data_IF_310394579217
#
_entry.id   IF_310394579217
#
_cell.length_a   1.000
_cell.length_b   1.000
_cell.length_c   1.000
_cell.angle_alpha   90.00
_cell.angle_beta   90.00
_cell.angle_gamma   90.00
#
_symmetry.space_group_name_H-M   'P 1'
#
loop_
_entity.id
_entity.type
_entity.pdbx_description
1 polymer ?
#
# COMPACT_ATOMS: atom_id res chain seq x y z
N UNK A 1 2.57 26.31 -2.72
CA UNK A 1 3.59 25.28 -2.82
C UNK A 1 2.75 23.89 -1.77
N UNK A 2 3.20 22.63 -2.23
CA UNK A 2 2.23 21.13 -2.07
C UNK A 2 2.63 21.23 -0.64
N UNK A 3 2.00 20.70 0.42
CA UNK A 3 2.45 20.15 1.52
C UNK A 3 3.30 18.75 1.48
N UNK A 4 4.83 19.12 1.78
CA UNK A 4 5.44 17.63 1.98
C UNK A 4 4.44 16.05 2.94
N UNK A 5 4.42 14.96 2.46
CA UNK A 5 3.80 14.00 3.04
C UNK A 5 4.55 12.55 2.39
N UNK A 6 4.64 11.67 3.55
CA UNK A 6 4.57 10.10 2.60
C UNK A 6 3.50 9.86 2.38
N UNK A 7 3.26 8.19 1.93
CA UNK A 7 2.36 7.98 2.05
C UNK A 7 2.64 6.37 2.41
N UNK A 8 1.76 5.52 3.31
CA UNK A 8 1.56 4.56 3.95
C UNK A 8 0.73 3.50 2.96
N UNK A 9 1.03 2.93 1.76
CA UNK A 9 -0.18 2.53 1.07
C UNK A 9 -0.76 0.87 1.50
N UNK A 10 -1.74 1.14 2.46
CA UNK A 10 -2.09 -0.57 2.55
C UNK A 10 -2.41 -1.23 1.73
N UNK A 11 -2.50 -2.52 1.55
CA UNK A 11 -3.10 -3.57 0.24
C UNK A 11 -3.88 -5.00 0.94
N UNK A 12 -3.13 -5.74 1.20
CA UNK A 12 -3.46 -6.88 2.27
C UNK A 12 -3.99 -6.98 3.56
N UNK A 13 -2.79 -6.45 3.85
CA UNK A 13 -2.13 -5.96 5.15
C UNK A 13 -2.58 -4.97 5.93
N UNK A 14 -4.08 -5.27 5.91
CA UNK A 14 -4.93 -4.01 6.92
C UNK A 14 -4.83 -4.20 8.47
N UNK A 15 -4.01 -4.10 9.20
CA UNK A 15 -3.59 -3.75 10.57
C UNK A 15 -2.76 -2.78 10.98
N UNK A 16 -2.78 -2.15 11.79
CA UNK A 16 -1.84 -0.85 12.79
C UNK A 16 -1.04 -1.87 13.36
N UNK A 17 -0.52 -3.36 13.79
CA UNK A 17 -0.08 -3.71 15.22
C UNK A 17 0.71 -4.39 14.08
N UNK A 18 2.47 -5.00 13.72
CA UNK A 18 3.36 -5.58 13.70
C UNK A 18 3.17 -5.30 12.00
N UNK A 19 3.51 -4.17 11.60
CA UNK A 19 3.26 -3.61 10.54
C UNK A 19 4.55 -2.49 10.22
N UNK A 20 5.23 -3.21 9.40
CA UNK A 20 6.74 -2.57 9.04
C UNK A 20 6.75 -1.20 8.24
N UNK A 21 6.14 -1.17 7.27
CA UNK A 21 5.48 0.07 6.67
C UNK A 21 5.19 1.15 7.48
N UNK A 22 4.35 1.23 8.15
CA UNK A 22 3.44 1.89 9.03
C UNK A 22 4.79 2.40 10.19
N UNK A 23 5.33 1.62 10.84
CA UNK A 23 6.43 1.70 11.82
C UNK A 23 7.22 2.56 11.02
N UNK A 24 8.15 2.54 10.11
CA UNK A 24 9.64 3.22 9.74
C UNK A 24 8.92 4.63 9.37
N UNK A 25 7.31 4.59 8.72
CA UNK A 25 6.82 5.86 8.43
C UNK A 25 6.60 6.70 9.72
N UNK A 26 6.07 6.25 10.67
CA UNK A 26 6.18 6.81 11.92
C UNK A 26 7.49 6.94 12.30
N UNK A 27 8.40 6.22 11.64
CA UNK A 27 9.69 6.80 13.13
C UNK A 27 10.56 8.01 12.22
N UNK A 28 10.27 8.33 10.71
CA UNK A 28 10.22 9.89 10.15
C UNK A 28 9.50 11.21 10.85
N UNK A 29 10.07 12.29 10.92
CA UNK A 29 9.25 13.40 11.78
C UNK A 29 9.09 14.04 10.18
N UNK A 30 8.26 13.47 9.37
CA UNK A 30 7.35 13.68 8.49
C UNK A 30 5.88 13.57 8.60
N UNK A 31 4.87 14.14 8.20
CA UNK A 31 3.30 13.82 7.81
C UNK A 31 3.43 12.35 7.01
N UNK A 32 2.73 11.95 7.13
CA UNK A 32 2.33 10.81 6.25
C UNK A 32 0.63 10.50 5.76
N UNK A 33 -0.04 9.75 5.13
CA UNK A 33 -1.35 9.76 4.75
C UNK A 33 -1.61 7.76 4.79
N UNK A 34 -2.14 7.88 5.46
CA UNK A 34 -2.29 6.22 5.52
C UNK A 34 -3.92 5.78 4.55
N UNK A 35 -3.20 5.00 3.55
CA UNK A 35 -4.01 5.36 2.32
C UNK A 35 -4.13 3.96 1.63
N UNK A 36 -5.69 3.66 1.37
CA UNK A 36 -6.15 2.02 0.72
C UNK A 36 -6.75 2.86 -0.11
N UNK A 37 -6.63 1.77 -1.92
CA UNK A 37 -6.97 2.13 -2.85
C UNK A 37 -8.18 0.61 -3.05
N UNK A 38 -9.31 1.26 -3.41
CA UNK A 38 -10.42 0.02 -4.24
C UNK A 38 -9.80 0.41 -5.81
N UNK A 39 -9.22 -0.51 -5.70
CA UNK A 39 -8.86 -1.12 -7.56
C UNK A 39 -9.68 -1.44 -8.16
N UNK A 40 -10.74 -0.64 -9.64
CA UNK A 40 -11.71 -1.36 -10.38
C UNK A 40 -11.13 -2.96 -10.85
N UNK A 41 -10.16 -2.66 -11.75
CA UNK A 41 -9.12 -4.17 -12.28
C UNK A 41 -8.87 -5.11 -11.31
N UNK A 42 -8.94 -5.21 -9.98
CA UNK A 42 -8.44 -6.39 -8.86
C UNK A 42 -9.93 -6.44 -8.45
N UNK A 43 -10.84 -5.23 -8.07
CA UNK A 43 -12.30 -6.09 -7.85
C UNK A 43 -12.85 -6.96 -8.97
N UNK A 44 -12.60 -6.74 -10.24
CA UNK A 44 -12.94 -7.22 -11.54
C UNK A 44 -12.73 -8.75 -12.08
N UNK A 45 -11.30 -8.87 -11.33
CA UNK A 45 -10.53 -10.19 -11.15
C UNK A 45 -11.06 -11.37 -11.15
N UNK A 46 -10.83 -12.52 -11.70
CA UNK A 46 -11.80 -13.45 -11.49
C UNK A 46 -11.39 -14.24 -10.14
N UNK A 47 -10.59 -13.98 -9.59
CA UNK A 47 -9.61 -14.35 -8.27
C UNK A 47 -10.28 -13.86 -6.83
N UNK A 48 -11.00 -12.65 -7.59
CA UNK A 48 -11.61 -12.14 -6.19
C UNK A 48 -13.30 -12.29 -6.44
N UNK A 49 -13.69 -12.47 -5.03
CA UNK A 49 -15.25 -12.31 -4.69
C UNK A 49 -15.50 -11.49 -3.56
N UNK A 50 -17.22 -11.43 -3.73
CA UNK A 50 -17.94 -9.70 -3.22
C UNK A 50 -17.12 -10.52 -1.26
N UNK A 51 -17.22 -11.88 -0.63
CA UNK A 51 -16.86 -12.10 0.41
C UNK A 51 -15.71 -11.09 0.53
N UNK A 52 -14.51 -11.20 -0.23
CA UNK A 52 -13.07 -10.47 0.00
C UNK A 52 -13.29 -9.00 0.47
N UNK A 53 -14.26 -8.12 -0.11
CA UNK A 53 -14.60 -7.27 -0.55
C UNK A 53 -15.04 -6.75 0.73
N UNK A 54 -16.21 -7.40 1.37
CA UNK A 54 -17.06 -6.89 2.36
C UNK A 54 -15.41 -7.49 3.41
N UNK A 55 -15.05 -7.99 3.75
CA UNK A 55 -13.70 -8.15 4.95
C UNK A 55 -12.56 -7.08 4.59
N UNK A 56 -12.29 -6.93 3.57
CA UNK A 56 -11.82 -5.58 3.36
C UNK A 56 -12.36 -4.36 4.13
N UNK A 57 -13.78 -3.86 3.83
CA UNK A 57 -14.50 -3.24 3.65
C UNK A 57 -14.78 -3.17 5.55
N UNK A 58 -14.67 -4.33 6.21
CA UNK A 58 -14.99 -4.49 7.54
C UNK A 58 -13.83 -3.98 8.24
N UNK A 59 -12.70 -4.66 7.88
CA UNK A 59 -11.26 -4.28 8.27
C UNK A 59 -10.88 -3.08 8.50
N UNK A 60 -11.10 -2.34 6.75
CA UNK A 60 -11.23 -0.47 6.95
C UNK A 60 -11.75 0.14 7.71
N UNK A 61 -12.66 -0.35 7.83
CA UNK A 61 -13.96 0.67 9.26
C UNK A 61 -13.15 0.10 10.39
N UNK A 62 -12.61 -1.17 11.32
CA UNK A 62 -12.40 -0.93 12.55
C UNK A 62 -11.19 -0.33 12.40
N UNK A 63 -10.26 -0.34 11.38
CA UNK A 63 -8.90 0.37 11.82
C UNK A 63 -9.52 2.06 11.81
N UNK A 64 -10.44 2.95 11.12
CA UNK A 64 -10.77 3.73 11.11
C UNK A 64 -11.17 3.97 12.70
N UNK A 65 -12.02 2.94 13.13
CA UNK A 65 -12.42 3.42 14.74
C UNK A 65 -11.51 3.69 15.35
N UNK A 66 -10.20 2.88 15.07
CA UNK A 66 -9.19 3.12 15.95
C UNK A 66 -8.18 4.48 15.89
N UNK A 67 -8.41 4.66 14.45
CA UNK A 67 -7.73 6.57 14.40
C UNK A 67 -8.27 7.37 14.54
N UNK A 68 -9.44 7.30 14.49
CA UNK A 68 -10.46 8.19 15.12
C UNK A 68 -9.75 8.73 16.07
N UNK A 69 -9.71 7.78 17.03
CA UNK A 69 -10.05 7.83 18.83
C UNK A 69 -8.09 8.47 19.28
N UNK A 70 -7.58 8.56 18.01
CA UNK A 70 -6.13 9.25 18.01
C UNK A 70 -6.10 10.17 17.18
N UNK A 71 -7.49 10.82 17.02
CA UNK A 71 -7.28 11.99 15.99
C UNK A 71 -6.86 12.11 14.45
N UNK A 72 -6.18 10.27 14.01
CA UNK A 72 -5.96 10.13 13.18
C UNK A 72 -6.71 9.88 11.63
N UNK A 73 -6.80 9.64 10.26
CA UNK A 73 -7.79 9.28 9.69
C UNK A 73 -6.82 8.19 8.64
N UNK A 74 -7.76 7.24 7.67
CA UNK A 74 -7.67 6.41 7.07
C UNK A 74 -7.80 7.31 5.45
N UNK A 75 -7.23 7.51 4.54
CA UNK A 75 -7.88 8.08 3.48
C UNK A 75 -8.06 6.97 2.42
N UNK A 76 -9.07 6.68 1.96
CA UNK A 76 -9.71 5.71 1.23
C UNK A 76 -9.69 6.36 -0.51
N UNK A 77 -9.38 5.91 -1.40
CA UNK A 77 -9.31 6.26 -3.02
C UNK A 77 -10.31 4.97 -3.60
N UNK A 78 -10.53 5.37 -4.87
CA UNK A 78 -10.87 4.36 -5.60
C UNK A 78 -10.87 4.51 -6.83
N UNK A 79 -10.38 4.02 -7.72
CA UNK A 79 -9.60 4.11 -9.26
C UNK A 79 -7.82 3.50 -9.35
N UNK A 80 -7.47 3.29 -10.29
CA UNK A 80 -6.50 2.42 -10.65
C UNK A 80 -5.40 3.47 -10.00
N UNK A 81 -4.46 2.39 -9.59
CA UNK A 81 -3.02 3.29 -8.26
C UNK A 81 -2.57 4.01 -9.36
N UNK A 82 -2.19 3.93 -10.46
CA UNK A 82 -1.24 4.95 -11.13
C UNK A 82 -1.98 6.34 -11.40
N UNK A 83 -3.25 6.07 -11.28
CA UNK A 83 -4.00 7.53 -11.58
C UNK A 83 -4.28 8.09 -10.13
N UNK A 84 -4.92 7.45 -8.69
CA UNK A 84 -4.93 7.87 -7.43
C UNK A 84 -3.17 9.02 -7.08
N UNK A 85 -2.25 7.70 -7.29
CA UNK A 85 -0.74 8.07 -6.99
C UNK A 85 -0.15 9.99 -8.19
N UNK A 86 -0.94 9.94 -9.55
CA UNK A 86 -0.72 10.80 -10.13
C UNK A 86 -1.59 11.86 -9.70
N UNK A 87 -2.95 12.07 -9.39
CA UNK A 87 -3.53 13.00 -8.32
C UNK A 87 -3.11 13.10 -6.81
N UNK A 88 -2.61 12.58 -6.22
CA UNK A 88 -1.66 12.98 -4.42
C UNK A 88 -0.65 13.32 -5.46
N UNK A 89 0.11 13.15 -6.32
CA UNK A 89 1.33 14.25 -6.70
C UNK A 89 0.94 15.41 -7.19
N UNK A 90 -0.22 15.67 -7.81
CA UNK A 90 -0.85 16.79 -7.61
C UNK A 90 -1.24 17.87 -6.83
N UNK A 91 -1.50 17.45 -5.59
CA UNK A 91 -2.39 17.84 -4.39
C UNK A 91 -0.51 17.86 -3.54
N UNK A 92 -0.14 16.90 -3.04
CA UNK A 92 1.04 16.21 -2.69
C UNK A 92 2.62 16.41 -2.92
N UNK A 93 3.81 17.19 -2.40
CA UNK A 93 4.66 16.58 -2.56
C UNK A 93 5.47 15.35 -1.78
N UNK A 94 5.06 14.39 -2.74
CA UNK A 94 5.60 13.08 -1.91
C UNK A 94 6.99 12.62 -2.10
N UNK A 95 7.34 12.48 -1.21
CA UNK A 95 9.24 11.86 -1.01
C UNK A 95 8.99 10.62 -0.79
N UNK A 96 8.34 9.76 0.12
CA UNK A 96 8.25 8.28 0.22
C UNK A 96 6.88 7.46 0.22
N UNK A 97 6.97 6.50 -0.54
CA UNK A 97 5.95 5.52 -0.57
C UNK A 97 6.64 4.29 0.57
N UNK A 98 5.91 3.78 1.24
CA UNK A 98 6.02 2.05 2.34
C UNK A 98 4.86 1.60 2.12
N UNK A 99 5.02 0.50 1.34
CA UNK A 99 3.74 -0.87 1.73
C UNK A 99 4.52 -2.07 2.08
N UNK A 100 3.86 -3.03 2.15
CA UNK A 100 4.72 -4.36 1.62
C UNK A 100 4.39 -4.75 0.27
N UNK A 101 5.57 -5.92 -0.26
CA UNK A 101 5.61 -6.45 -1.44
C UNK A 101 4.24 -7.13 -1.08
N UNK A 102 3.75 -7.07 -2.92
CA UNK A 102 2.51 -8.08 -3.34
C UNK A 102 3.13 -9.00 -3.83
N UNK A 103 2.18 -9.83 -3.55
CA UNK A 103 2.76 -11.22 -4.24
C UNK A 103 1.58 -11.84 -4.56
N UNK A 104 1.54 -12.69 -5.64
CA UNK A 104 0.59 -13.78 -5.98
C UNK A 104 0.02 -13.95 -7.31
N UNK A 105 -1.02 -12.11 -7.78
CA UNK A 105 -1.61 -12.01 -8.53
C UNK A 105 -0.73 -11.24 -9.65
N UNK A 106 -0.53 -12.01 -11.27
CA UNK A 106 0.35 -11.21 -11.82
C UNK A 106 -0.32 -10.04 -12.47
N UNK A 107 -1.78 -9.35 -12.58
CA UNK A 107 -2.44 -8.06 -12.41
C UNK A 107 -1.53 -7.17 -11.19
N UNK A 108 -1.01 -7.93 -10.15
CA UNK A 108 -0.85 -6.91 -9.34
C UNK A 108 1.10 -6.73 -8.99
N UNK A 109 1.13 -7.47 -9.98
CA UNK A 109 3.02 -7.47 -10.30
C UNK A 109 2.76 -6.43 -11.30
N UNK A 110 2.35 -6.95 -12.44
CA UNK A 110 1.86 -5.71 -13.78
C UNK A 110 1.65 -4.25 -12.75
N UNK A 111 0.80 -3.85 -12.33
CA UNK A 111 0.43 -2.30 -12.04
C UNK A 111 1.95 -1.99 -11.37
N UNK A 112 2.64 -2.63 -9.97
CA UNK A 112 3.93 -2.49 -9.43
C UNK A 112 4.85 -2.11 -10.18
N UNK A 113 4.81 -2.63 -11.45
CA UNK A 113 6.12 -2.65 -12.59
C UNK A 113 5.67 -0.74 -13.18
N UNK A 114 4.58 -0.68 -12.94
CA UNK A 114 3.99 0.47 -14.08
C UNK A 114 4.25 1.65 -12.80
N UNK A 115 4.11 1.61 -11.64
CA UNK A 115 4.19 2.46 -10.36
C UNK A 115 5.70 2.71 -9.66
N UNK A 116 6.69 1.80 -10.44
CA UNK A 116 7.75 1.10 -9.73
C UNK A 116 8.37 2.55 -11.09
N UNK A 117 8.08 2.73 -12.33
CA UNK A 117 8.38 3.86 -13.13
C UNK A 117 7.87 4.77 -13.16
N UNK A 118 6.46 5.04 -12.37
CA UNK A 118 5.88 6.49 -12.33
C UNK A 118 6.75 7.04 -11.09
N UNK A 119 7.09 6.19 -9.78
CA UNK A 119 7.74 6.60 -8.84
C UNK A 119 9.36 7.39 -9.20
N UNK A 120 9.92 6.37 -9.79
CA UNK A 120 11.48 7.09 -10.45
C UNK A 120 11.34 8.26 -10.80
N UNK A 121 10.08 8.41 -12.05
CA UNK A 121 10.19 9.59 -12.55
C UNK A 121 9.73 10.65 -12.07
N UNK A 122 9.05 10.34 -10.64
CA UNK A 122 8.83 11.66 -10.38
C UNK A 122 9.87 11.67 -8.70
N UNK A 123 10.67 11.17 -8.80
CA UNK A 123 11.85 10.78 -7.83
C UNK A 123 11.43 10.80 -5.97
N UNK A 124 10.27 9.93 -6.67
CA UNK A 124 9.75 9.26 -5.09
C UNK A 124 10.30 8.00 -4.45
N UNK A 125 10.30 7.65 -3.46
CA UNK A 125 11.17 6.75 -3.39
C UNK A 125 10.41 5.63 -2.54
N UNK A 126 10.45 4.30 -3.25
CA UNK A 126 9.18 3.22 -2.81
C UNK A 126 9.95 2.03 -2.03
N UNK A 127 9.69 2.06 -0.64
CA UNK A 127 10.00 1.68 0.25
C UNK A 127 9.09 0.03 0.48
N UNK A 128 9.65 -1.08 -0.13
CA UNK A 128 8.90 -2.51 -0.18
C UNK A 128 9.68 -2.94 0.94
N UNK A 129 8.09 -3.72 1.78
CA UNK A 129 8.71 -5.05 3.16
C UNK A 129 8.56 -6.26 2.74
N UNK A 130 9.15 -6.97 2.96
CA UNK A 130 8.47 -8.58 2.97
C UNK A 130 7.77 -8.67 3.70
N UNK A 131 6.38 -9.25 3.47
CA UNK A 131 5.68 -9.95 4.15
C UNK A 131 5.00 -11.50 4.03
N UNK A 132 4.68 -11.90 5.10
CA UNK A 132 4.92 -13.43 5.29
C UNK A 132 5.81 -14.12 5.02
N UNK A 133 6.09 -15.25 5.18
CA UNK A 133 7.28 -16.06 4.07
C UNK A 133 7.56 -16.62 2.74
N UNK A 134 6.68 -15.17 2.21
CA UNK A 134 7.33 -15.53 1.13
C UNK A 134 8.56 -14.74 0.29
N UNK A 135 9.56 -14.98 -0.49
CA UNK A 135 10.72 -14.07 -0.45
C UNK A 135 10.34 -14.43 -2.36
N UNK A 136 10.21 -13.14 -2.92
CA UNK A 136 10.02 -12.47 -4.36
C UNK A 136 11.47 -13.02 -4.97
N UNK A 137 11.48 -13.85 -6.25
CA UNK A 137 12.71 -14.07 -6.72
C UNK A 137 13.08 -15.48 -6.52
N UNK A 138 13.24 -16.23 -5.62
CA UNK A 138 14.07 -16.93 -4.68
C UNK A 138 14.16 -18.27 -6.00
N UNK A 139 15.46 -18.49 -6.50
CA UNK A 139 16.04 -19.40 -7.33
C UNK A 139 15.77 -20.29 -6.94
N UNK A 140 15.90 -21.24 -5.19
CA UNK A 140 15.86 -22.45 -5.01
C UNK A 140 15.35 -22.58 -3.82
N UNK A 141 14.60 -23.76 -3.23
CA UNK A 141 14.37 -23.72 -2.05
C UNK A 141 15.01 -24.17 -0.76
N UNK A 142 16.09 -24.60 -1.12
CA UNK A 142 17.32 -25.27 0.09
C UNK A 142 17.55 -24.16 0.79
N UNK A 143 17.13 -22.87 0.53
CA UNK A 143 17.67 -22.02 2.28
C UNK A 143 16.20 -21.63 2.82
N UNK A 144 14.52 -22.39 2.80
CA UNK A 144 13.93 -22.11 3.39
C UNK A 144 13.45 -23.12 4.49
N UNK A 145 14.18 -24.22 4.65
CA UNK A 145 14.17 -24.85 5.79
C UNK A 145 15.54 -24.74 6.58
N UNK A 146 16.19 -23.46 7.12
CA UNK A 146 16.72 -23.41 7.96
C UNK A 146 16.21 -21.91 8.75
#
# INVERSE_FOLDING_TARGET
>A
MKPKTNIVWLKRDLRLTDHAPLYEANCRDEQFLLLYIFEPSLMNDSHTDMRHWRFIQQSLSDIEKILVKRNKQLSIAHGEADQIFSELTNQYEITNVFSHEETGLKLTFERDKKLKKFFNANKIQWHEYQTNAVIRGLNNRKRWEK
#
